data_IF_151645727822
#
_entry.id   IF_151645727822
#
_cell.length_a   1.000
_cell.length_b   1.000
_cell.length_c   1.000
_cell.angle_alpha   90.00
_cell.angle_beta   90.00
_cell.angle_gamma   90.00
#
_symmetry.space_group_name_H-M   'P 1'
#
loop_
_entity.id
_entity.type
_entity.pdbx_description
1 polymer ?
#
# COMPACT_ATOMS: atom_id res chain seq x y z
N UNK A 1 35.84 -3.65 -26.90
CA UNK A 1 34.93 -3.36 -26.12
C UNK A 1 34.85 -3.68 -24.88
N UNK A 2 34.87 -2.88 -24.43
CA UNK A 2 34.69 -2.60 -22.40
C UNK A 2 33.33 -3.68 -22.47
N UNK A 3 33.09 -4.18 -21.42
CA UNK A 3 31.70 -4.68 -20.60
C UNK A 3 31.33 -3.68 -19.84
N UNK A 4 30.76 -2.46 -20.19
CA UNK A 4 29.72 -1.83 -19.01
C UNK A 4 28.75 -2.45 -18.21
N UNK A 5 29.33 -3.00 -17.36
CA UNK A 5 28.07 -3.39 -16.23
C UNK A 5 27.44 -2.62 -15.66
N UNK A 6 26.15 -2.98 -16.48
CA UNK A 6 24.64 -2.06 -15.86
C UNK A 6 24.25 -2.60 -15.17
N UNK A 7 23.98 -1.43 -13.79
CA UNK A 7 22.92 -1.70 -12.91
C UNK A 7 21.63 -1.15 -12.75
N UNK A 8 20.15 -2.24 -12.74
CA UNK A 8 19.68 -1.73 -12.71
C UNK A 8 19.26 -1.46 -11.00
N UNK A 9 18.50 -0.64 -10.58
CA UNK A 9 17.48 -0.62 -9.09
C UNK A 9 15.84 0.19 -9.28
N UNK A 10 15.42 -0.65 -8.59
CA UNK A 10 14.21 -0.36 -8.43
C UNK A 10 13.92 0.51 -7.03
N UNK A 11 13.50 1.46 -6.86
CA UNK A 11 13.16 2.51 -6.09
C UNK A 11 11.74 2.08 -5.33
N UNK A 12 11.90 1.32 -4.42
CA UNK A 12 10.56 1.14 -3.22
C UNK A 12 11.07 2.38 -1.93
N UNK A 13 10.87 3.45 -2.46
CA UNK A 13 10.96 4.37 -1.17
C UNK A 13 10.17 4.23 -0.10
N UNK A 14 9.07 3.45 0.19
CA UNK A 14 8.53 3.35 1.62
C UNK A 14 9.49 2.75 2.30
N UNK A 15 10.24 1.17 2.47
CA UNK A 15 10.50 0.93 3.09
C UNK A 15 12.22 2.33 3.42
N UNK A 16 12.90 3.35 3.17
CA UNK A 16 13.40 4.30 3.52
C UNK A 16 12.92 4.81 4.57
N UNK A 17 11.68 4.94 4.77
CA UNK A 17 10.83 5.80 5.59
C UNK A 17 10.98 5.50 7.08
N UNK A 18 11.46 6.66 7.90
CA UNK A 18 12.01 6.72 9.37
C UNK A 18 10.38 5.64 9.81
N UNK A 19 8.99 6.25 9.71
CA UNK A 19 8.04 5.74 10.14
C UNK A 19 7.82 3.92 9.94
N UNK A 20 8.09 3.47 8.19
CA UNK A 20 7.69 2.36 8.11
C UNK A 20 8.88 1.24 8.54
N UNK A 21 9.90 2.23 9.10
CA UNK A 21 11.46 1.49 9.49
C UNK A 21 10.84 1.13 11.34
N UNK A 22 10.48 2.15 11.48
CA UNK A 22 9.94 2.06 13.13
C UNK A 22 9.16 0.68 13.56
N UNK A 23 8.04 0.82 12.28
CA UNK A 23 6.86 0.17 12.59
C UNK A 23 7.37 -1.89 11.94
N UNK A 24 8.19 -1.68 11.15
CA UNK A 24 9.14 -2.61 11.01
C UNK A 24 9.32 -3.67 12.27
N UNK A 25 10.33 -2.68 12.78
CA UNK A 25 11.37 -2.95 14.24
C UNK A 25 9.84 -3.38 15.58
N UNK A 26 8.80 -2.54 15.43
CA UNK A 26 7.71 -3.18 16.14
C UNK A 26 7.24 -4.18 16.11
N UNK A 27 6.91 -4.59 14.87
CA UNK A 27 6.65 -5.45 14.48
C UNK A 27 7.35 -6.79 14.70
N UNK A 28 8.77 -6.96 14.94
CA UNK A 28 9.51 -8.04 14.48
C UNK A 28 9.79 -7.69 16.23
N UNK A 29 10.28 -6.85 17.20
CA UNK A 29 9.65 -6.65 18.62
C UNK A 29 8.91 -7.12 19.27
N UNK A 30 8.02 -7.68 18.81
CA UNK A 30 6.58 -8.26 18.85
C UNK A 30 5.51 -6.99 20.04
N UNK A 31 6.05 -5.86 19.39
CA UNK A 31 5.05 -4.94 20.10
C UNK A 31 3.59 -4.72 19.49
N UNK A 32 3.27 -5.02 18.25
CA UNK A 32 2.03 -5.38 18.06
C UNK A 32 1.74 -6.65 18.17
N UNK A 33 2.30 -7.61 18.30
CA UNK A 33 1.69 -9.59 18.10
C UNK A 33 1.72 -9.82 17.14
N UNK A 34 0.93 -10.66 16.83
CA UNK A 34 1.06 -11.55 15.87
C UNK A 34 0.06 -10.92 15.17
N UNK A 35 0.37 -10.04 13.65
CA UNK A 35 -0.13 -9.76 12.73
C UNK A 35 -0.91 -10.50 11.85
N UNK A 36 -2.06 -9.96 11.96
CA UNK A 36 -3.39 -10.88 11.50
C UNK A 36 -3.93 -10.17 10.20
N UNK A 37 -3.79 -8.70 10.21
CA UNK A 37 -4.47 -7.84 9.03
C UNK A 37 -3.81 -7.09 8.30
N UNK A 38 -3.27 -6.73 7.17
CA UNK A 38 -2.80 -5.69 6.83
C UNK A 38 -3.85 -4.92 5.72
N UNK A 39 -4.05 -3.64 5.82
CA UNK A 39 -4.84 -2.42 4.50
C UNK A 39 -4.03 -1.88 4.87
N UNK A 40 -3.72 -1.25 3.12
CA UNK A 40 -3.25 -0.69 2.43
C UNK A 40 -3.84 -0.03 1.22
N UNK A 41 -3.95 1.61 1.13
CA UNK A 41 -4.47 2.25 0.36
C UNK A 41 -3.38 3.16 -0.44
N UNK A 42 -3.16 3.37 -1.51
CA UNK A 42 -2.44 4.26 -2.47
C UNK A 42 -3.23 5.22 -2.77
N UNK A 43 -3.62 6.61 -2.37
CA UNK A 43 -4.39 7.13 -2.90
C UNK A 43 -3.30 8.29 -4.08
N UNK A 44 -4.29 8.37 -5.19
CA UNK A 44 -3.57 9.17 -5.50
C UNK A 44 -4.13 10.04 -7.10
N UNK A 45 -4.80 11.45 -6.33
CA UNK A 45 -5.96 12.02 -6.78
C UNK A 45 -5.06 12.96 -8.06
N UNK A 46 -4.11 12.59 -8.62
CA UNK A 46 -3.58 13.01 -9.63
C UNK A 46 -4.52 12.71 -10.94
N UNK A 47 -5.74 12.26 -11.16
CA UNK A 47 -6.38 11.91 -12.41
C UNK A 47 -5.92 12.47 -14.06
N UNK A 48 -5.26 13.38 -14.00
CA UNK A 48 -4.31 13.55 -15.28
C UNK A 48 -3.46 12.95 -15.71
N UNK A 49 -2.86 12.44 -15.16
CA UNK A 49 -1.09 11.37 -14.55
C UNK A 49 -1.47 10.58 -15.86
N UNK A 50 -2.64 9.66 -15.68
CA UNK A 50 -3.37 8.54 -16.09
C UNK A 50 -3.74 8.74 -18.05
N UNK A 51 -4.75 10.26 -17.64
CA UNK A 51 -5.60 10.89 -18.58
C UNK A 51 -4.64 11.14 -19.73
N UNK A 52 -3.85 12.12 -19.08
CA UNK A 52 -2.78 13.24 -20.12
C UNK A 52 -1.35 13.05 -20.32
N UNK A 53 -1.33 12.13 -19.61
CA UNK A 53 0.40 11.52 -19.58
C UNK A 53 0.94 10.52 -20.30
N UNK A 54 2.14 10.16 -20.46
CA UNK A 54 2.56 9.28 -21.08
C UNK A 54 1.91 7.76 -20.71
N UNK A 55 1.42 7.57 -19.51
CA UNK A 55 0.92 6.65 -18.91
C UNK A 55 -0.66 6.16 -19.72
N UNK A 56 -1.27 6.70 -20.63
CA UNK A 56 -2.09 6.20 -21.12
C UNK A 56 -2.17 5.83 -22.46
N UNK A 57 -1.01 5.65 -23.02
CA UNK A 57 0.10 5.02 -24.04
C UNK A 57 0.65 3.57 -23.81
N UNK A 58 0.35 3.71 -22.53
CA UNK A 58 1.35 2.33 -21.70
C UNK A 58 -0.20 0.79 -22.47
N UNK A 59 0.26 -0.04 -23.05
CA UNK A 59 -0.18 -1.41 -23.17
C UNK A 59 -0.51 -2.02 -21.79
N UNK A 60 -1.65 -2.10 -21.13
CA UNK A 60 -1.61 -3.27 -20.05
C UNK A 60 -1.17 -2.75 -18.94
N UNK A 61 -1.19 -1.01 -18.39
CA UNK A 61 -1.30 -0.24 -17.81
C UNK A 61 -1.74 -0.94 -16.62
N UNK A 62 -1.28 -0.74 -15.35
CA UNK A 62 -2.32 -1.36 -14.36
C UNK A 62 -1.99 0.21 -13.04
N UNK A 63 -2.50 0.54 -12.54
CA UNK A 63 -2.59 1.51 -11.29
C UNK A 63 -2.09 0.83 -10.12
N UNK A 64 -2.10 -0.68 -9.96
CA UNK A 64 -1.54 -1.25 -8.82
C UNK A 64 0.18 -1.49 -9.38
N UNK A 65 0.18 -1.35 -10.52
CA UNK A 65 1.56 -1.67 -11.21
C UNK A 65 2.14 0.03 -10.57
N UNK A 66 1.10 1.01 -11.26
CA UNK A 66 1.88 2.12 -11.41
C UNK A 66 1.41 3.01 -10.25
N UNK A 67 1.24 2.61 -8.89
CA UNK A 67 1.13 3.17 -7.68
C UNK A 67 0.89 1.92 -6.49
N UNK A 68 -0.04 1.21 -6.60
CA UNK A 68 -0.22 0.12 -5.47
C UNK A 68 0.84 -0.98 -5.28
N UNK A 69 1.77 -0.48 -6.22
CA UNK A 69 3.33 -1.53 -5.80
C UNK A 69 4.05 -1.06 -4.58
N UNK A 70 3.72 0.09 -4.45
CA UNK A 70 4.65 0.65 -2.97
C UNK A 70 3.94 0.31 -1.79
N UNK A 71 2.32 -0.24 -1.61
CA UNK A 71 1.91 -0.55 -0.55
C UNK A 71 2.06 -2.13 -0.44
N UNK A 72 1.61 -2.83 -1.78
CA UNK A 72 2.10 -4.06 -2.02
C UNK A 72 3.59 -5.01 -1.24
N UNK A 73 4.63 -4.35 -1.55
CA UNK A 73 5.94 -3.86 -1.61
C UNK A 73 6.30 -3.98 0.19
N UNK A 74 5.42 -2.56 0.53
CA UNK A 74 5.63 -2.36 1.82
C UNK A 74 4.49 -3.54 2.77
N UNK A 75 3.72 -4.24 2.41
CA UNK A 75 2.93 -5.24 2.87
C UNK A 75 3.89 -6.34 3.20
N UNK A 76 4.22 -6.92 2.09
CA UNK A 76 5.13 -7.72 1.66
C UNK A 76 6.67 -7.83 2.88
N UNK A 77 7.07 -6.74 3.06
CA UNK A 77 8.27 -6.27 3.99
C UNK A 77 7.83 -6.26 5.14
N UNK A 78 7.01 -5.34 5.61
CA UNK A 78 6.72 -5.69 7.26
C UNK A 78 6.27 -7.02 7.86
N UNK A 79 5.82 -7.44 6.85
CA UNK A 79 5.22 -8.88 7.61
C UNK A 79 6.55 -10.43 6.96
N UNK A 80 7.44 -9.89 6.29
CA UNK A 80 8.60 -10.77 6.16
C UNK A 80 7.39 -11.77 5.35
N UNK A 81 6.49 -12.46 4.74
CA UNK A 81 5.92 -13.07 4.40
C UNK A 81 5.34 -13.23 2.81
N UNK A 82 5.16 -14.26 1.97
CA UNK A 82 4.61 -14.45 0.84
C UNK A 82 2.92 -14.25 1.01
N UNK A 83 2.15 -14.05 -0.31
CA UNK A 83 0.88 -14.50 -0.25
C UNK A 83 0.74 -16.05 -0.97
N UNK A 84 0.24 -16.76 -0.66
CA UNK A 84 -0.17 -17.97 -1.10
C UNK A 84 -1.53 -17.52 -2.13
N UNK A 85 -2.11 -16.73 -2.25
CA UNK A 85 -3.44 -16.85 -3.16
C UNK A 85 -3.37 -14.71 -3.54
N UNK A 86 -4.00 -14.85 -4.44
CA UNK A 86 -4.36 -12.88 -4.80
C UNK A 86 -5.80 -13.25 -5.54
N UNK A 87 -6.82 -12.24 -4.93
CA UNK A 87 -7.93 -11.56 -6.04
C UNK A 87 -8.40 -10.63 -5.92
N UNK A 88 -8.51 -10.52 -7.09
CA UNK A 88 -8.79 -8.66 -7.18
C UNK A 88 -9.83 -7.86 -8.12
N UNK A 89 -10.08 -7.10 -7.59
CA UNK A 89 -11.14 -6.37 -8.48
C UNK A 89 -10.96 -5.20 -8.99
N UNK A 90 -11.39 -4.20 -10.23
CA UNK A 90 -11.40 -2.67 -10.35
C UNK A 90 -12.39 -2.17 -11.16
N UNK A 91 -12.40 -1.14 -11.39
CA UNK A 91 -13.34 -0.29 -12.06
C UNK A 91 -12.54 0.95 -12.95
N UNK A 92 -13.38 1.30 -13.69
CA UNK A 92 -12.88 2.70 -14.41
C UNK A 92 -14.22 3.77 -14.75
N UNK A 93 -14.30 3.81 -13.26
CA UNK A 93 -15.49 5.06 -13.56
C UNK A 93 -15.15 6.19 -13.76
N UNK A 94 -13.82 6.89 -12.98
CA UNK A 94 -13.59 8.07 -12.93
C UNK A 94 -13.01 8.59 -14.47
N UNK A 95 -12.47 7.37 -15.07
CA UNK A 95 -11.97 7.75 -16.78
C UNK A 95 -12.95 7.56 -17.71
N UNK A 96 -14.19 7.32 -17.19
CA UNK A 96 -15.30 7.44 -18.16
C UNK A 96 -15.20 8.64 -19.58
N UNK A 97 -14.98 8.24 -20.50
CA UNK A 97 -15.04 9.41 -21.63
C UNK A 97 -13.77 9.99 -21.91
N UNK A 98 -13.10 9.66 -21.17
CA UNK A 98 -11.54 9.84 -21.56
C UNK A 98 -10.65 8.74 -22.60
N UNK A 99 -9.64 8.49 -22.82
CA UNK A 99 -8.67 7.52 -23.90
C UNK A 99 -7.98 7.00 -22.78
N UNK A 100 -8.09 7.11 -21.82
CA UNK A 100 -7.33 5.60 -20.81
C UNK A 100 -8.53 4.62 -20.70
N UNK A 101 -8.04 3.28 -20.91
CA UNK A 101 -8.90 2.39 -20.97
C UNK A 101 -8.50 1.31 -19.79
N UNK A 102 -7.88 1.34 -18.74
CA UNK A 102 -7.45 0.64 -17.94
C UNK A 102 -8.32 1.15 -16.44
N UNK A 103 -8.30 0.25 -15.77
CA UNK A 103 -8.70 0.41 -14.59
C UNK A 103 -8.57 1.70 -13.66
N UNK A 104 -8.94 2.69 -12.94
CA UNK A 104 -8.67 3.79 -12.56
C UNK A 104 -8.35 3.64 -11.32
N UNK A 105 -9.30 2.21 -10.20
CA UNK A 105 -9.42 2.02 -9.57
C UNK A 105 -8.65 0.84 -9.58
N UNK A 106 -8.38 -0.11 -8.62
CA UNK A 106 -7.97 -1.55 -7.93
C UNK A 106 -8.00 -1.72 -6.54
N UNK A 107 -8.53 -3.07 -6.45
CA UNK A 107 -8.32 -3.26 -5.04
C UNK A 107 -8.27 -4.87 -5.12
N UNK A 108 -6.97 -5.80 -3.78
CA UNK A 108 -6.43 -6.76 -4.17
C UNK A 108 -6.54 -7.27 -2.66
N UNK A 109 -6.90 -8.38 -2.55
CA UNK A 109 -6.64 -9.47 -0.77
C UNK A 109 -5.74 -10.48 -1.61
N UNK A 110 -5.19 -10.31 -0.05
CA UNK A 110 -4.08 -11.46 -0.63
C UNK A 110 -4.25 -12.62 0.83
N UNK A 111 -4.13 -13.38 0.64
CA UNK A 111 -4.20 -14.68 1.40
C UNK A 111 -2.90 -14.95 1.71
N UNK A 112 -2.21 -15.35 2.83
CA UNK A 112 -0.96 -15.80 3.68
C UNK A 112 -1.28 -17.41 4.34
N UNK A 113 -0.23 -18.48 3.77
CA UNK A 113 -0.53 -19.75 4.59
C UNK A 113 -0.32 -19.55 6.10
N UNK A 114 -0.04 -18.46 7.01
CA UNK A 114 -0.58 -18.09 7.91
C UNK A 114 -1.62 -17.57 8.77
N UNK A 115 -2.70 -17.86 7.69
CA UNK A 115 -3.98 -16.95 7.85
C UNK A 115 -3.61 -15.26 8.16
N UNK A 116 -2.59 -14.88 8.07
CA UNK A 116 -2.93 -13.20 7.69
C UNK A 116 -3.39 -13.06 6.24
N UNK A 117 -4.25 -11.97 6.49
CA UNK A 117 -4.84 -11.63 5.19
C UNK A 117 -4.16 -9.85 5.24
N UNK A 118 -4.90 -9.53 3.53
CA UNK A 118 -3.95 -8.66 2.91
C UNK A 118 -4.96 -7.79 2.26
N UNK A 119 -5.16 -6.41 2.60
CA UNK A 119 -6.50 -5.82 1.45
C UNK A 119 -5.18 -4.56 1.26
N UNK A 120 -4.91 -4.44 -0.45
CA UNK A 120 -4.28 -3.31 -1.23
C UNK A 120 -4.86 -2.35 -2.08
N UNK A 121 -5.17 -1.68 -1.69
CA UNK A 121 -6.24 -0.53 -3.02
C UNK A 121 -4.92 0.50 -3.61
N UNK A 122 -5.67 0.38 -5.17
CA UNK A 122 -4.51 1.45 -5.86
C UNK A 122 -5.98 2.72 -6.66
N UNK A 123 -5.99 3.92 -6.18
CA UNK A 123 -6.77 4.74 -6.55
C UNK A 123 -6.40 5.78 -7.03
N UNK A 124 -6.91 5.91 -8.42
CA UNK A 124 -6.05 7.13 -9.44
C UNK A 124 -7.43 8.55 -10.00
N UNK A 125 -8.42 7.76 -9.51
CA UNK A 125 -9.49 8.62 -9.67
C UNK A 125 -9.93 9.38 -8.23
N UNK A 126 -9.34 9.39 -7.29
CA UNK A 126 -9.83 9.74 -5.79
C UNK A 126 -10.05 11.43 -5.80
N UNK A 127 -10.77 11.96 -4.90
CA UNK A 127 -10.87 13.28 -5.00
C UNK A 127 -9.88 13.58 -3.54
N UNK A 128 -8.99 13.19 -3.68
CA UNK A 128 -8.19 12.96 -2.54
C UNK A 128 -6.36 13.70 -2.79
N UNK A 129 -5.81 14.49 -1.81
CA UNK A 129 -4.76 14.51 -2.02
C UNK A 129 -3.31 12.76 -1.99
N UNK A 130 -2.41 13.41 -2.46
CA UNK A 130 -1.47 12.21 -2.66
C UNK A 130 -1.67 11.06 -1.13
N UNK A 131 -1.54 10.29 -0.80
CA UNK A 131 -1.46 9.36 0.42
C UNK A 131 -1.10 8.45 0.18
N UNK A 132 -0.58 7.28 1.07
CA UNK A 132 -0.25 6.25 1.92
C UNK A 132 -1.11 5.97 3.28
N UNK A 133 -2.58 5.38 2.75
CA UNK A 133 -2.98 4.92 4.18
C UNK A 133 -2.57 3.46 4.58
N UNK A 134 -2.15 3.36 5.92
CA UNK A 134 -1.51 1.87 6.15
C UNK A 134 -2.70 1.67 7.32
N UNK A 135 -2.99 0.39 7.37
CA UNK A 135 -3.03 0.04 8.79
C UNK A 135 -2.81 -1.72 9.30
N UNK A 136 -2.08 -1.72 10.06
CA UNK A 136 -1.42 -2.86 10.67
C UNK A 136 -2.40 -3.95 12.06
N UNK A 137 -2.91 -4.84 12.18
CA UNK A 137 -3.62 -4.99 13.20
C UNK A 137 -2.88 -6.56 13.58
N UNK A 138 -2.30 -6.22 14.67
CA UNK A 138 -2.18 -7.21 15.37
C UNK A 138 -2.47 -7.74 17.23
N UNK A 139 -2.28 -8.45 17.47
CA UNK A 139 -2.43 -9.05 18.42
C UNK A 139 -2.94 -8.15 20.10
N UNK A 140 -1.90 -7.68 20.06
CA UNK A 140 -1.39 -6.67 21.48
C UNK A 140 -1.69 -5.09 20.60
N UNK A 141 -1.42 -4.59 19.80
CA UNK A 141 -1.86 -3.28 19.33
C UNK A 141 -2.26 -3.29 17.60
N UNK A 142 -2.63 -1.82 17.67
CA UNK A 142 -3.11 -1.52 15.74
C UNK A 142 -2.33 -0.49 15.63
N UNK A 143 -1.52 -0.52 14.59
CA UNK A 143 -1.27 1.02 13.72
C UNK A 143 -1.89 1.24 12.85
N UNK A 144 -1.79 2.48 12.64
CA UNK A 144 -2.95 3.41 11.48
C UNK A 144 -2.17 4.74 11.12
N UNK A 145 -2.10 4.84 9.90
CA UNK A 145 -1.54 6.14 9.45
C UNK A 145 -2.49 6.36 8.36
N UNK A 146 -3.03 8.04 8.64
CA UNK A 146 -3.94 8.24 7.92
C UNK A 146 -3.83 9.91 7.27
N UNK A 147 -4.73 10.87 7.48
CA UNK A 147 -4.91 11.69 7.36
C UNK A 147 -4.50 12.37 8.51
N UNK A 148 -4.76 12.18 9.71
CA UNK A 148 -4.65 12.37 11.14
C UNK A 148 -3.19 12.01 11.57
N UNK A 149 -2.37 11.34 10.29
CA UNK A 149 -0.72 10.99 11.13
C UNK A 149 -0.78 9.45 11.43
N UNK A 150 0.16 9.20 12.22
CA UNK A 150 0.43 7.77 12.65
C UNK A 150 0.03 7.63 13.99
N UNK A 151 -0.47 6.79 14.24
CA UNK A 151 -0.59 6.02 16.05
C UNK A 151 -1.05 5.07 16.00
N UNK A 152 -0.83 4.52 17.32
CA UNK A 152 -0.44 3.22 17.66
C UNK A 152 -1.35 3.15 19.06
N UNK A 153 -2.74 2.05 18.74
CA UNK A 153 -3.86 1.68 19.48
C UNK A 153 -3.14 0.54 20.28
N UNK A 154 -2.79 0.63 21.56
CA UNK A 154 -2.68 -0.64 22.90
C UNK A 154 -3.66 -0.91 23.67
N UNK A 155 -4.63 -0.24 23.72
CA UNK A 155 -6.11 -1.34 24.54
C UNK A 155 -7.26 -0.93 23.75
N UNK A 156 -8.05 -2.12 24.12
CA UNK A 156 -9.65 -1.49 23.81
C UNK A 156 -10.70 -0.08 24.26
N UNK A 157 -10.00 0.23 25.56
CA UNK A 157 -10.33 0.98 26.30
C UNK A 157 -10.89 2.42 25.42
N UNK A 158 -11.58 2.38 25.23
CA UNK A 158 -12.15 4.00 24.27
C UNK A 158 -11.85 5.30 25.23
N UNK A 159 -11.38 5.04 26.75
CA UNK A 159 -10.75 6.36 27.25
C UNK A 159 -9.71 6.32 27.39
N UNK A 160 -8.68 5.82 26.61
CA UNK A 160 -7.40 6.28 26.81
C UNK A 160 -7.00 5.63 24.81
N UNK A 161 -6.77 7.26 24.73
CA UNK A 161 -6.38 7.63 23.21
C UNK A 161 -5.25 6.79 22.94
N UNK A 162 -5.07 6.58 21.39
CA UNK A 162 -3.71 5.99 20.93
C UNK A 162 -2.41 6.96 20.96
N UNK A 163 -1.21 6.31 20.72
CA UNK A 163 0.10 6.48 21.05
C UNK A 163 0.17 7.73 19.89
N UNK A 164 0.32 8.87 19.48
CA UNK A 164 1.80 9.17 18.42
C UNK A 164 3.41 8.92 18.48
N UNK A 165 3.35 8.36 17.01
CA UNK A 165 4.75 7.99 16.62
C UNK A 165 5.24 8.95 16.07
#
# INVERSE_FOLDING_TARGET
MSNRECHLRSNLVLRAAPLYRWLRDAIQNDVVGDVYAVDGDYLYGRLEKITKGWRKNVSDYSVMQGGGVHMVDLMLWLTGQRPAAVFSSGNRISTVGTEFQFSDYVVANYSFDSGLIGRISANFGCMHRHQHVLRVFGTKASFVYDDQGPRLYETRDPSVGPKRI
#
